data_IF_527377287685
#
_entry.id   IF_527377287685
#
_cell.length_a   1.000
_cell.length_b   1.000
_cell.length_c   1.000
_cell.angle_alpha   90.00
_cell.angle_beta   90.00
_cell.angle_gamma   90.00
#
_symmetry.space_group_name_H-M   'P 1'
#
loop_
_entity.id
_entity.type
_entity.pdbx_description
1 polymer ?
#
# COMPACT_ATOMS: atom_id res chain seq x y z
N UNK A 1 -3.48 12.71 16.39
CA UNK A 1 -3.98 11.95 15.49
C UNK A 1 -3.79 11.07 16.62
N UNK A 2 -4.97 10.01 17.02
CA UNK A 2 -4.68 8.60 17.61
C UNK A 2 -4.70 7.23 17.23
N UNK A 3 -4.25 6.43 17.32
CA UNK A 3 -3.94 4.93 17.01
C UNK A 3 -5.85 4.63 16.60
N UNK A 4 -6.09 4.72 17.58
CA UNK A 4 -8.03 4.18 17.69
C UNK A 4 -8.59 4.82 16.74
N UNK A 5 -8.83 6.36 16.19
CA UNK A 5 -9.67 7.08 15.81
C UNK A 5 -9.47 6.35 14.38
N UNK A 6 -8.26 6.26 13.56
CA UNK A 6 -8.14 5.80 12.30
C UNK A 6 -8.41 4.34 12.19
N UNK A 7 -8.58 3.27 13.01
CA UNK A 7 -8.93 1.97 13.16
C UNK A 7 -10.36 1.87 12.87
N UNK A 8 -11.12 3.53 13.49
CA UNK A 8 -12.80 3.83 13.47
C UNK A 8 -12.63 3.95 12.32
N UNK A 9 -12.01 4.94 11.30
CA UNK A 9 -11.72 5.38 10.08
C UNK A 9 -12.37 4.69 9.54
N UNK A 10 -11.01 3.71 9.12
CA UNK A 10 -11.09 2.68 8.14
C UNK A 10 -12.45 1.50 8.36
N UNK A 11 -13.06 1.22 9.71
CA UNK A 11 -14.57 0.41 9.97
C UNK A 11 -15.69 1.55 8.84
N UNK A 12 -15.70 2.86 9.31
CA UNK A 12 -16.33 3.74 8.66
C UNK A 12 -16.30 3.79 6.90
N UNK A 13 -14.90 3.87 6.64
CA UNK A 13 -14.67 3.92 5.13
C UNK A 13 -15.39 2.57 4.57
N UNK A 14 -15.07 1.31 4.99
CA UNK A 14 -15.14 0.01 4.82
C UNK A 14 -17.40 0.15 4.59
N UNK A 15 -17.54 0.13 5.33
CA UNK A 15 -19.25 0.12 5.42
C UNK A 15 -19.62 1.30 4.70
N UNK A 16 -19.36 2.39 4.64
CA UNK A 16 -19.93 3.42 3.68
C UNK A 16 -19.77 2.68 2.17
N UNK A 17 -18.42 1.87 1.72
CA UNK A 17 -18.47 1.59 0.56
C UNK A 17 -19.46 0.34 0.04
N UNK A 18 -19.86 -0.16 0.57
CA UNK A 18 -21.06 -0.96 0.72
C UNK A 18 -21.84 -0.75 -0.22
N UNK A 19 -22.45 0.40 -0.18
CA UNK A 19 -23.60 1.09 -1.21
C UNK A 19 -24.65 1.44 -0.16
N UNK A 20 -24.98 0.46 1.10
CA UNK A 20 -26.32 0.40 2.25
C UNK A 20 -25.79 1.48 2.66
N UNK A 21 -27.24 1.87 3.51
CA UNK A 21 -27.25 2.77 4.79
C UNK A 21 -26.26 2.47 5.84
N UNK A 22 -25.13 2.43 6.16
CA UNK A 22 -24.59 2.31 7.32
C UNK A 22 -24.55 3.76 8.55
N UNK A 23 -24.71 3.42 9.53
CA UNK A 23 -24.24 3.94 11.08
C UNK A 23 -22.81 3.31 11.52
N UNK A 24 -22.87 4.40 12.90
CA UNK A 24 -21.12 3.71 13.38
C UNK A 24 -21.71 4.35 14.54
N UNK A 25 -21.04 3.51 15.72
CA UNK A 25 -20.95 4.15 17.64
C UNK A 25 -19.73 3.68 17.85
N UNK A 26 -18.57 4.58 17.38
CA UNK A 26 -17.86 3.72 18.26
C UNK A 26 -17.40 4.53 19.27
N UNK A 27 -15.72 3.98 19.77
CA UNK A 27 -15.54 5.16 21.42
C UNK A 27 -15.72 6.63 20.60
N UNK A 28 -14.86 7.14 19.18
CA UNK A 28 -14.43 8.51 19.09
C UNK A 28 -15.11 9.00 17.60
N UNK A 29 -15.68 8.08 16.86
CA UNK A 29 -16.28 8.24 15.94
C UNK A 29 -18.26 8.26 16.27
N UNK A 30 -19.30 8.87 15.73
CA UNK A 30 -20.70 8.78 16.18
C UNK A 30 -21.07 9.27 14.77
N UNK A 31 -21.66 8.71 13.67
CA UNK A 31 -22.48 8.63 12.75
C UNK A 31 -23.79 8.11 12.88
N UNK A 32 -24.79 8.92 12.46
CA UNK A 32 -26.24 8.68 12.09
C UNK A 32 -26.29 7.85 10.34
N UNK A 33 -26.88 7.00 10.64
CA UNK A 33 -26.96 6.01 9.18
C UNK A 33 -27.31 7.03 7.65
N UNK A 34 -26.30 7.11 6.79
CA UNK A 34 -26.11 7.94 5.70
C UNK A 34 -25.72 6.43 4.80
N UNK A 35 -25.75 6.89 3.14
CA UNK A 35 -25.30 6.17 2.47
C UNK A 35 -24.35 6.48 1.42
N UNK A 36 -23.47 6.38 1.06
CA UNK A 36 -22.46 6.43 -0.24
C UNK A 36 -22.94 6.84 -1.74
N UNK A 37 -23.44 7.49 -2.34
CA UNK A 37 -23.87 7.22 -3.46
C UNK A 37 -22.95 7.93 -4.69
N UNK A 38 -22.49 7.69 -5.74
CA UNK A 38 -22.20 6.66 -5.86
C UNK A 38 -21.18 5.65 -5.33
N UNK A 39 -21.45 4.35 -5.28
CA UNK A 39 -20.08 3.42 -4.72
C UNK A 39 -19.15 3.04 -6.09
N UNK A 40 -17.91 2.46 -5.89
CA UNK A 40 -17.35 1.70 -6.97
C UNK A 40 -18.15 0.46 -7.59
N UNK A 41 -17.67 0.13 -8.72
CA UNK A 41 -18.32 -1.16 -9.14
C UNK A 41 -17.54 -2.46 -8.43
N UNK A 42 -16.56 -1.93 -8.27
CA UNK A 42 -15.22 -3.01 -7.33
C UNK A 42 -14.82 -2.46 -6.39
N UNK A 43 -14.86 -3.12 -5.45
CA UNK A 43 -13.82 -3.26 -4.23
C UNK A 43 -12.41 -1.95 -4.44
N UNK A 44 -12.40 -1.05 -3.49
CA UNK A 44 -11.20 -0.04 -3.40
C UNK A 44 -10.59 -0.86 -2.61
N UNK A 45 -9.04 -1.14 -2.68
CA UNK A 45 -8.33 -2.09 -1.54
C UNK A 45 -8.00 -0.56 -0.54
N UNK A 46 -7.99 -0.91 0.78
CA UNK A 46 -7.43 0.14 1.37
C UNK A 46 -6.13 -0.36 2.11
N UNK A 47 -4.92 0.50 1.74
CA UNK A 47 -3.51 -0.21 2.37
C UNK A 47 -3.30 0.94 3.20
N UNK A 48 -2.66 0.37 4.33
CA UNK A 48 -2.17 1.00 5.56
C UNK A 48 -0.72 1.18 5.78
N UNK A 49 -0.39 2.25 5.03
CA UNK A 49 1.25 3.04 5.69
C UNK A 49 2.27 2.89 6.65
N UNK A 50 2.95 2.72 7.54
CA UNK A 50 4.05 2.71 8.36
C UNK A 50 4.53 1.69 8.78
N UNK A 51 5.99 1.85 9.28
CA UNK A 51 6.11 0.74 9.39
C UNK A 51 6.69 0.45 10.72
N UNK A 52 6.30 1.34 12.16
CA UNK A 52 5.89 0.54 13.43
C UNK A 52 4.97 -0.06 13.63
N UNK A 53 5.10 -1.34 14.58
CA UNK A 53 4.28 -2.33 15.06
C UNK A 53 2.86 -1.89 14.94
N UNK A 54 2.54 -0.82 15.25
CA UNK A 54 0.97 -0.87 15.63
C UNK A 54 0.00 -0.47 13.81
N UNK A 55 1.02 -0.19 13.24
CA UNK A 55 0.52 0.00 11.66
C UNK A 55 0.67 -1.43 11.04
N UNK A 56 1.55 -2.10 11.44
CA UNK A 56 1.57 -3.83 10.60
C UNK A 56 0.47 -4.40 11.26
N UNK A 57 0.22 -4.32 12.67
CA UNK A 57 -0.91 -4.80 13.36
C UNK A 57 -2.25 -4.17 12.39
N UNK A 58 -2.58 -3.16 12.45
CA UNK A 58 -3.57 -2.23 11.69
C UNK A 58 -3.99 -2.87 10.25
N UNK A 59 -2.89 -2.91 9.29
CA UNK A 59 -3.01 -3.12 8.13
C UNK A 59 -3.08 -4.80 8.15
N UNK A 60 -2.78 -6.02 9.22
CA UNK A 60 -3.12 -7.14 9.00
C UNK A 60 -4.72 -7.00 9.39
N UNK A 61 -4.93 -6.74 10.42
CA UNK A 61 -6.30 -6.29 11.47
C UNK A 61 -7.65 -5.79 10.14
N UNK A 62 -7.29 -4.83 9.39
CA UNK A 62 -8.64 -3.93 9.08
C UNK A 62 -7.94 -3.86 7.25
N UNK A 63 -6.35 -3.96 7.09
CA UNK A 63 -6.26 -3.63 5.71
C UNK A 63 -6.57 -4.41 4.60
N UNK A 64 -6.61 -3.90 3.32
CA UNK A 64 -6.66 -5.27 2.02
C UNK A 64 -4.94 -5.25 1.82
N UNK A 65 -4.07 -4.41 1.96
CA UNK A 65 -2.88 -4.48 1.99
C UNK A 65 -1.98 -3.36 2.95
N UNK A 66 -0.06 -3.43 2.82
CA UNK A 66 0.62 -2.46 3.13
C UNK A 66 1.29 -1.71 2.36
N UNK A 67 1.69 -0.73 2.79
CA UNK A 67 2.56 -0.05 1.76
C UNK A 67 3.62 0.62 2.57
N UNK A 68 4.99 0.39 2.16
CA UNK A 68 6.98 0.58 2.69
C UNK A 68 6.72 1.72 1.55
N UNK A 69 7.63 2.67 2.34
CA UNK A 69 8.28 3.94 1.68
C UNK A 69 9.81 3.66 2.23
N UNK A 70 10.65 3.73 1.42
CA UNK A 70 12.38 3.75 1.66
C UNK A 70 13.03 2.75 2.56
N UNK A 71 12.56 1.60 2.67
CA UNK A 71 12.77 0.36 3.38
C UNK A 71 13.71 -0.25 2.52
N UNK A 72 14.76 -1.09 2.82
CA UNK A 72 15.46 -1.68 2.26
C UNK A 72 15.00 -3.37 2.08
N UNK A 73 15.57 -4.09 1.25
CA UNK A 73 14.93 -5.11 1.46
C UNK A 73 15.31 -6.50 2.35
N UNK A 74 15.62 -6.23 2.99
CA UNK A 74 15.41 -6.94 4.66
C UNK A 74 14.45 -6.59 5.61
N UNK A 75 14.67 -5.43 5.48
CA UNK A 75 13.43 -4.64 5.87
C UNK A 75 11.96 -4.76 6.01
N UNK A 76 11.73 -4.73 4.33
CA UNK A 76 10.51 -5.31 3.80
C UNK A 76 10.34 -6.82 4.37
N UNK A 77 11.40 -7.58 3.67
CA UNK A 77 10.80 -9.21 4.29
C UNK A 77 11.22 -9.10 5.78
N UNK A 78 11.03 -8.85 7.01
CA UNK A 78 10.93 -8.81 8.58
C UNK A 78 9.46 -8.37 8.99
N UNK A 79 9.07 -7.35 7.85
CA UNK A 79 8.11 -6.37 8.47
C UNK A 79 6.98 -7.06 7.62
N UNK A 80 6.94 -7.51 6.26
CA UNK A 80 5.61 -8.75 5.75
C UNK A 80 6.04 -9.84 6.95
N UNK A 81 6.86 -10.86 6.73
CA UNK A 81 6.49 -11.69 7.83
C UNK A 81 6.17 -11.28 9.13
N UNK A 82 6.18 -9.68 9.33
CA UNK A 82 5.15 -9.68 11.01
C UNK A 82 3.78 -9.42 10.57
N UNK A 83 3.75 -8.85 9.51
CA UNK A 83 2.22 -8.86 9.25
C UNK A 83 1.75 -10.01 9.24
N UNK A 84 2.22 -11.02 7.96
CA UNK A 84 1.78 -12.48 7.59
C UNK A 84 1.69 -13.68 9.43
N UNK A 85 2.72 -12.99 10.23
CA UNK A 85 2.01 -13.45 11.50
C UNK A 85 0.79 -13.00 12.00
N UNK A 86 0.41 -11.52 12.37
CA UNK A 86 -0.18 -11.33 12.67
C UNK A 86 -1.82 -11.22 11.58
N UNK A 87 -1.91 -11.90 10.37
CA UNK A 87 -2.82 -11.99 9.79
C UNK A 87 -3.48 -13.50 10.19
N UNK A 88 -2.92 -14.52 10.53
CA UNK A 88 -2.76 -15.49 11.35
C UNK A 88 -3.53 -15.35 12.74
N UNK A 89 -2.83 -14.58 13.70
CA UNK A 89 -3.64 -14.26 15.00
C UNK A 89 -4.81 -13.87 14.62
N UNK A 90 -5.07 -13.08 13.58
CA UNK A 90 -6.70 -12.23 13.56
C UNK A 90 -7.50 -12.94 12.22
N UNK A 91 -6.56 -14.55 11.53
CA UNK A 91 -7.67 -15.27 11.26
C UNK A 91 -7.94 -14.78 9.89
N UNK A 92 -7.01 -14.19 9.22
CA UNK A 92 -6.87 -13.14 7.93
C UNK A 92 -6.09 -13.07 6.90
N UNK A 93 -6.01 -15.40 6.76
CA UNK A 93 -4.80 -15.70 5.72
C UNK A 93 -5.68 -15.63 4.36
N UNK A 94 -6.63 -15.67 4.78
CA UNK A 94 -7.69 -16.33 3.09
C UNK A 94 -7.52 -14.54 2.80
N UNK A 95 -7.34 -15.06 0.98
CA UNK A 95 -8.14 -13.24 0.48
C UNK A 95 -6.63 -13.01 -0.35
N UNK A 96 -6.93 -11.82 -1.35
CA UNK A 96 -5.80 -11.12 -1.61
C UNK A 96 -5.67 -10.17 -0.25
N UNK A 97 -4.23 -10.36 -0.68
CA UNK A 97 -3.14 -8.96 0.46
C UNK A 97 -2.31 -8.38 -0.48
N UNK A 98 -2.36 -7.13 -0.45
CA UNK A 98 -1.39 -6.09 -0.97
C UNK A 98 0.25 -6.21 -0.33
N UNK A 99 0.96 -6.14 -1.64
CA UNK A 99 2.58 -5.69 -0.59
C UNK A 99 2.61 -4.61 -1.23
N UNK A 100 2.88 -3.05 -1.11
CA UNK A 100 3.43 -1.99 -2.51
C UNK A 100 4.78 -1.43 -1.17
N UNK A 101 6.22 -1.66 -2.21
CA UNK A 101 6.80 -0.98 -1.90
C UNK A 101 7.15 -0.17 -2.66
N UNK A 102 7.69 1.18 -1.90
CA UNK A 102 8.80 2.16 -2.78
C UNK A 102 10.17 1.97 -2.11
N UNK A 103 11.31 1.63 -2.75
CA UNK A 103 12.24 1.08 -3.06
C UNK A 103 13.80 0.92 -3.74
N UNK A 104 14.83 1.31 -3.28
CA UNK A 104 15.78 1.89 -4.43
C UNK A 104 16.27 0.36 -4.76
N UNK A 105 15.54 -1.14 -4.62
CA UNK A 105 15.70 -2.26 -5.21
C UNK A 105 15.09 -2.27 -6.55
N UNK A 106 13.77 -1.83 -6.11
CA UNK A 106 12.85 -1.63 -7.44
C UNK A 106 13.28 -0.80 -8.78
N UNK A 107 14.77 -0.30 -8.99
CA UNK A 107 15.02 0.03 -10.19
C UNK A 107 16.15 -0.71 -11.01
N UNK A 108 15.84 -2.18 -10.73
CA UNK A 108 16.91 -3.30 -11.17
C UNK A 108 16.17 -4.30 -11.63
N UNK A 109 16.03 -5.23 -12.34
CA UNK A 109 15.73 -6.62 -12.66
C UNK A 109 15.69 -7.48 -11.69
N UNK A 110 16.44 -7.44 -11.01
CA UNK A 110 17.18 -8.53 -10.29
C UNK A 110 16.61 -8.13 -8.89
N UNK A 111 16.57 -6.83 -8.69
CA UNK A 111 15.57 -6.17 -7.53
C UNK A 111 14.20 -6.30 -7.28
N UNK A 112 13.79 -6.30 -8.85
CA UNK A 112 12.08 -6.52 -9.14
C UNK A 112 11.83 -8.25 -8.33
N UNK A 113 12.83 -9.47 -8.99
CA UNK A 113 12.89 -10.14 -8.96
C UNK A 113 13.01 -11.12 -7.47
N UNK A 114 13.82 -10.01 -6.73
CA UNK A 114 14.25 -10.10 -5.41
C UNK A 114 13.08 -9.90 -4.26
N UNK A 115 12.33 -8.92 -5.28
CA UNK A 115 11.08 -7.72 -4.50
C UNK A 115 9.91 -9.23 -4.54
N UNK A 116 9.70 -9.51 -5.43
CA UNK A 116 8.30 -10.67 -6.13
C UNK A 116 8.70 -12.02 -4.83
N UNK A 117 10.04 -12.16 -4.90
CA UNK A 117 10.48 -13.61 -4.24
C UNK A 117 9.90 -13.12 -2.52
N UNK A 118 10.54 -11.97 -2.29
CA UNK A 118 9.57 -11.20 -0.58
C UNK A 118 8.16 -11.32 -0.52
N UNK A 119 7.61 -11.55 -1.66
CA UNK A 119 5.79 -11.12 -1.42
C UNK A 119 5.64 -9.84 -1.64
N UNK A 120 6.29 -9.12 -2.01
CA UNK A 120 6.14 -7.79 -2.80
C UNK A 120 4.91 -7.62 -4.46
N UNK A 121 3.74 -7.20 -4.20
CA UNK A 121 2.71 -7.39 -5.17
C UNK A 121 2.63 -6.23 -6.48
N UNK A 122 3.25 -5.10 -5.63
CA UNK A 122 3.29 -3.85 -6.61
C UNK A 122 4.78 -3.27 -5.75
N UNK A 123 5.30 -2.90 -7.16
CA UNK A 123 6.42 -1.43 -6.89
C UNK A 123 5.77 -0.16 -6.87
N UNK A 124 6.43 0.37 -6.46
CA UNK A 124 6.03 2.07 -6.77
C UNK A 124 7.47 3.08 -7.00
N UNK A 125 7.53 3.65 -8.20
CA UNK A 125 8.74 4.20 -8.75
C UNK A 125 8.54 5.67 -9.10
N UNK A 126 9.14 6.48 -8.38
CA UNK A 126 9.53 7.81 -8.11
C UNK A 126 10.76 8.44 -8.97
N UNK A 127 10.84 8.64 -9.94
CA UNK A 127 11.94 9.09 -10.76
C UNK A 127 12.64 10.56 -10.00
N UNK A 128 11.49 10.95 -8.56
CA UNK A 128 12.26 12.49 -8.09
C UNK A 128 11.62 12.10 -6.95
N UNK A 129 12.91 11.81 -5.49
CA UNK A 129 12.01 12.57 -4.58
C UNK A 129 11.12 12.74 -3.79
N UNK A 130 9.99 12.37 -3.97
CA UNK A 130 8.07 13.34 -3.98
C UNK A 130 8.35 13.94 -2.12
N UNK A 131 9.76 14.05 -1.41
CA UNK A 131 9.57 14.97 -0.53
C UNK A 131 10.66 16.00 -0.35
N UNK A 132 11.53 16.15 -1.39
CA UNK A 132 12.32 17.46 -2.41
C UNK A 132 11.11 18.38 -2.46
N UNK A 133 11.62 19.47 -1.68
CA UNK A 133 11.08 20.83 -1.38
C UNK A 133 11.74 21.56 -2.56
N UNK A 134 12.58 21.18 -3.32
CA UNK A 134 13.36 22.45 -4.72
C UNK A 134 12.10 22.39 -5.67
N UNK A 135 12.24 23.39 -6.32
CA UNK A 135 11.30 23.14 -7.53
C UNK A 135 11.80 22.13 -8.76
N UNK A 136 10.29 21.40 -9.45
CA UNK A 136 10.85 20.15 -10.24
C UNK A 136 11.14 21.28 -11.82
N UNK A 137 12.57 21.30 -12.04
CA UNK A 137 13.09 21.51 -13.16
C UNK A 137 13.42 20.91 -14.45
N UNK A 138 12.17 19.30 -13.97
CA UNK A 138 12.89 18.45 -15.39
C UNK A 138 11.68 18.91 -16.56
N UNK A 139 11.91 18.55 -17.98
CA UNK A 139 11.72 18.80 -18.82
C UNK A 139 10.92 17.84 -19.27
N UNK A 140 9.42 17.93 -19.92
CA UNK A 140 8.47 16.75 -20.37
C UNK A 140 9.19 15.15 -21.12
N UNK A 141 10.30 15.79 -21.37
CA UNK A 141 11.34 14.81 -22.67
C UNK A 141 12.32 14.23 -21.63
N UNK A 142 12.60 14.95 -20.62
CA UNK A 142 13.56 14.59 -19.91
C UNK A 142 12.58 12.95 -19.00
N UNK A 143 10.94 13.66 -18.49
CA UNK A 143 10.10 12.81 -17.60
C UNK A 143 10.00 11.51 -18.33
N UNK A 144 9.40 11.99 -19.55
CA UNK A 144 9.14 10.55 -20.54
C UNK A 144 10.31 9.76 -20.73
N UNK A 145 11.49 10.06 -21.05
CA UNK A 145 13.33 9.30 -21.42
C UNK A 145 12.61 8.40 -19.78
N UNK A 146 12.80 8.90 -18.65
CA UNK A 146 13.02 7.96 -17.37
C UNK A 146 11.97 6.69 -17.48
N UNK A 147 10.65 7.14 -17.94
CA UNK A 147 10.19 6.10 -18.03
C UNK A 147 9.90 5.43 -19.02
N UNK A 148 10.86 5.65 -20.31
CA UNK A 148 11.12 4.87 -21.15
C UNK A 148 12.29 3.90 -21.24
N UNK A 149 13.01 4.27 -19.98
CA UNK A 149 14.07 3.66 -20.06
C UNK A 149 14.09 2.71 -18.71
N UNK A 150 13.39 2.87 -17.70
CA UNK A 150 12.83 1.77 -16.70
C UNK A 150 11.53 1.09 -17.36
N UNK A 151 11.03 1.64 -18.34
CA UNK A 151 10.35 0.46 -19.41
C UNK A 151 11.29 -1.10 -19.82
N UNK A 152 12.21 -0.03 -20.42
CA UNK A 152 12.55 -0.89 -21.73
C UNK A 152 14.58 -1.83 -20.73
N UNK A 153 14.80 -1.21 -19.38
CA UNK A 153 15.91 -1.88 -18.99
C UNK A 153 14.91 -2.19 -17.78
N UNK A 154 13.78 -2.27 -17.30
CA UNK A 154 13.97 -3.20 -16.03
C UNK A 154 12.58 -4.23 -16.25
N UNK A 155 11.47 -3.44 -16.52
CA UNK A 155 10.18 -3.99 -16.95
C UNK A 155 9.72 -5.05 -18.06
N UNK A 156 10.77 -4.93 -18.98
CA UNK A 156 10.78 -5.97 -20.16
C UNK A 156 11.64 -7.20 -19.69
N UNK A 157 12.79 -6.83 -18.80
CA UNK A 157 13.45 -7.73 -18.92
C UNK A 157 13.16 -8.81 -17.90
N UNK A 158 12.45 -8.02 -17.00
CA UNK A 158 11.84 -8.93 -15.66
C UNK A 158 10.69 -9.86 -16.06
N UNK A 159 9.96 -9.22 -17.22
CA UNK A 159 8.72 -10.08 -17.66
C UNK A 159 9.75 -11.37 -18.82
N UNK A 160 10.52 -10.97 -19.55
CA UNK A 160 10.82 -11.83 -20.27
C UNK A 160 11.97 -13.36 -19.76
N UNK A 161 12.01 -13.06 -18.67
CA UNK A 161 13.07 -13.79 -17.54
C UNK A 161 12.03 -14.68 -16.89
#
# INVERSE_FOLDING_TARGET
>A
MCIRDRDEMMDIVNGLMTGEYFSYDGEIFQMDAIKLCPVPKHKIPLLVGGHAKPALRRAARLGDGWISAGSSLDELKSMIGQIEDFRVDYGRTEGDFEYHAMTEAAYSKEGLDDLAAAGVTEVIIAFRNPYDAEPDTQTLEEKIGMINWYADNVIKPHREG
#
